data_IF_284946192268
#
_entry.id   IF_284946192268
#
_cell.length_a   1.000
_cell.length_b   1.000
_cell.length_c   1.000
_cell.angle_alpha   90.00
_cell.angle_beta   90.00
_cell.angle_gamma   90.00
#
_symmetry.space_group_name_H-M   'P 1'
#
loop_
_entity.id
_entity.type
_entity.pdbx_description
1 polymer ?
#
# COMPACT_ATOMS: atom_id res chain seq x y z
N UNK A 1 -27.10 59.74 28.97
CA UNK A 1 -27.72 58.26 28.34
C UNK A 1 -27.27 57.40 27.28
N UNK A 2 -26.21 57.22 27.22
CA UNK A 2 -25.41 56.26 26.30
C UNK A 2 -25.57 54.85 26.56
N UNK A 3 -26.56 54.23 25.59
CA UNK A 3 -26.75 52.88 25.57
C UNK A 3 -25.75 52.13 24.85
N UNK A 4 -24.52 51.55 25.47
CA UNK A 4 -23.67 50.65 25.32
C UNK A 4 -24.03 49.68 24.44
N UNK A 5 -24.20 49.38 23.42
CA UNK A 5 -24.72 48.11 22.95
C UNK A 5 -23.69 46.77 23.19
N UNK A 6 -23.74 46.05 23.73
CA UNK A 6 -22.64 44.90 23.61
C UNK A 6 -22.58 44.16 22.77
N UNK A 7 -21.44 44.57 22.39
CA UNK A 7 -20.47 43.81 21.00
C UNK A 7 -20.78 42.20 21.39
N UNK A 8 -21.62 41.90 20.71
CA UNK A 8 -21.72 40.45 20.47
C UNK A 8 -20.45 39.58 20.00
N UNK A 9 -20.05 38.89 20.85
CA UNK A 9 -18.71 38.13 20.78
C UNK A 9 -19.03 37.51 20.00
N UNK A 10 -17.96 37.26 18.50
CA UNK A 10 -18.41 36.89 17.50
C UNK A 10 -17.29 35.15 17.86
N UNK A 11 -18.45 34.53 18.63
CA UNK A 11 -18.16 33.15 19.07
C UNK A 11 -17.78 32.41 17.52
N UNK A 12 -16.42 32.53 16.69
CA UNK A 12 -15.84 32.14 16.01
C UNK A 12 -16.07 30.42 16.42
N UNK A 13 -16.93 30.07 15.99
CA UNK A 13 -16.69 28.19 15.58
C UNK A 13 -15.64 28.21 15.02
N UNK A 14 -14.62 28.11 15.65
CA UNK A 14 -13.51 27.00 15.32
C UNK A 14 -13.97 25.76 15.10
N UNK A 15 -14.44 25.13 14.06
CA UNK A 15 -14.81 24.40 14.06
C UNK A 15 -13.10 23.71 13.31
N UNK A 16 -12.37 23.19 14.52
CA UNK A 16 -11.30 22.26 14.12
C UNK A 16 -12.04 21.25 14.48
N UNK A 17 -12.48 20.41 13.60
CA UNK A 17 -13.31 19.09 12.78
C UNK A 17 -11.56 18.60 12.94
N UNK A 18 -10.95 17.87 14.56
CA UNK A 18 -10.29 16.76 14.22
C UNK A 18 -10.28 15.63 13.61
N UNK A 19 -11.26 16.00 12.42
CA UNK A 19 -11.62 15.21 11.50
C UNK A 19 -10.83 14.88 10.50
N UNK A 20 -10.06 13.56 10.03
CA UNK A 20 -9.49 13.12 9.16
C UNK A 20 -9.98 13.29 7.68
N UNK A 21 -9.31 14.00 6.57
CA UNK A 21 -10.51 14.29 5.54
C UNK A 21 -10.80 13.30 4.73
N UNK A 22 -12.26 13.43 4.33
CA UNK A 22 -12.83 12.45 3.99
C UNK A 22 -11.83 11.98 2.37
N UNK A 23 -10.77 12.62 1.71
CA UNK A 23 -10.00 11.66 1.19
C UNK A 23 -8.68 10.37 0.89
N UNK A 24 -8.72 10.87 3.07
CA UNK A 24 -7.63 10.02 2.96
C UNK A 24 -8.54 8.95 3.36
N UNK A 25 -10.11 8.74 3.62
CA UNK A 25 -10.69 7.21 3.87
C UNK A 25 -10.84 6.89 2.84
N UNK A 26 -11.13 7.78 1.25
CA UNK A 26 -11.18 6.80 -0.09
C UNK A 26 -9.68 6.11 -0.03
N UNK A 27 -8.71 7.34 -0.24
CA UNK A 27 -7.36 6.43 -0.38
C UNK A 27 -6.92 5.14 0.32
N UNK A 28 -6.89 5.29 1.55
CA UNK A 28 -7.15 4.23 2.49
C UNK A 28 -7.82 2.74 2.19
N UNK A 29 -9.56 3.16 1.49
CA UNK A 29 -9.93 1.49 1.43
C UNK A 29 -9.75 1.25 -0.23
N UNK A 30 -9.05 2.53 -0.78
CA UNK A 30 -9.26 1.85 -2.44
C UNK A 30 -7.84 0.89 -2.26
N UNK A 31 -7.01 1.50 -1.47
CA UNK A 31 -5.50 0.58 -1.52
C UNK A 31 -5.53 -0.31 -0.56
N UNK A 32 -6.31 -0.65 0.18
CA UNK A 32 -6.89 -2.09 0.78
C UNK A 32 -7.30 -2.63 -0.02
N UNK A 33 -8.42 -2.34 -0.86
CA UNK A 33 -9.07 -3.42 -1.76
C UNK A 33 -7.95 -3.74 -2.51
N UNK A 34 -7.01 -2.97 -3.28
CA UNK A 34 -6.12 -3.01 -4.60
C UNK A 34 -5.03 -4.45 -3.64
N UNK A 35 -4.37 -4.45 -2.20
CA UNK A 35 -4.09 -4.73 -1.85
C UNK A 35 -4.64 -6.41 -1.32
N UNK A 36 -6.33 -6.40 -1.20
CA UNK A 36 -6.43 -7.51 -0.42
C UNK A 36 -6.57 -8.61 -2.34
N UNK A 37 -6.56 -7.81 -3.29
CA UNK A 37 -6.26 -8.83 -4.92
C UNK A 37 -5.22 -9.17 -4.67
N UNK A 38 -3.83 -8.46 -4.67
CA UNK A 38 -2.72 -9.05 -4.34
C UNK A 38 -2.47 -9.99 -3.23
N UNK A 39 -2.95 -10.46 -2.60
CA UNK A 39 -3.19 -10.98 -0.85
C UNK A 39 -3.59 -11.92 -1.64
N UNK A 40 -5.26 -12.16 -2.42
CA UNK A 40 -5.66 -13.29 -2.94
C UNK A 40 -4.72 -14.01 -3.71
N UNK A 41 -4.25 -13.22 -4.72
CA UNK A 41 -3.50 -13.92 -6.05
C UNK A 41 -2.18 -14.46 -5.44
N UNK A 42 -1.79 -14.19 -4.20
CA UNK A 42 0.04 -14.96 -3.48
C UNK A 42 -0.98 -16.35 -2.98
N UNK A 43 -1.97 -16.01 -2.11
CA UNK A 43 -2.56 -17.06 -1.32
C UNK A 43 -3.01 -18.66 -2.82
N UNK A 44 -3.83 -17.44 -3.84
CA UNK A 44 -4.00 -18.87 -4.77
C UNK A 44 -2.81 -19.79 -5.38
N UNK A 45 -1.96 -18.42 -5.85
CA UNK A 45 -0.41 -19.18 -6.16
C UNK A 45 0.12 -20.17 -5.24
N UNK A 46 0.08 -20.81 -3.84
CA UNK A 46 0.47 -21.30 -2.62
C UNK A 46 -0.45 -22.46 -2.77
N UNK A 47 -1.55 -22.47 -2.77
CA UNK A 47 -2.82 -23.29 -2.45
C UNK A 47 -2.97 -24.13 -3.70
N UNK A 48 -2.82 -23.55 -5.14
CA UNK A 48 -3.34 -24.11 -6.21
C UNK A 48 -1.95 -23.65 -7.19
N UNK A 49 -0.65 -23.94 -6.94
CA UNK A 49 0.03 -23.44 -8.01
C UNK A 49 0.10 -24.10 -9.32
N UNK A 50 -0.60 -25.00 -9.47
CA UNK A 50 -0.81 -25.53 -10.76
C UNK A 50 -1.87 -24.91 -11.82
N UNK A 51 -2.74 -24.59 -11.19
CA UNK A 51 -3.64 -23.85 -11.99
C UNK A 51 -3.52 -22.19 -12.14
N UNK A 52 -2.89 -21.93 -10.84
CA UNK A 52 -2.07 -20.29 -11.20
C UNK A 52 -1.45 -20.42 -12.46
N UNK A 53 -0.08 -21.19 -12.52
CA UNK A 53 1.20 -20.67 -13.04
C UNK A 53 0.51 -21.45 -14.50
N UNK A 54 -0.35 -22.27 -14.71
CA UNK A 54 -1.39 -22.72 -16.16
C UNK A 54 -1.19 -21.85 -16.94
N UNK A 55 -2.03 -20.52 -16.41
CA UNK A 55 -2.31 -19.14 -17.66
C UNK A 55 -1.28 -18.47 -18.22
N UNK A 56 -0.02 -19.05 -17.33
CA UNK A 56 1.07 -17.46 -17.72
C UNK A 56 2.01 -18.74 -18.77
N UNK A 57 3.27 -17.62 -19.41
CA UNK A 57 4.02 -17.89 -20.20
C UNK A 57 5.36 -18.73 -20.13
N UNK A 58 5.49 -19.88 -20.81
CA UNK A 58 6.26 -21.31 -20.41
C UNK A 58 7.70 -20.75 -19.37
N UNK A 59 8.05 -19.73 -19.77
CA UNK A 59 9.52 -19.24 -19.01
C UNK A 59 9.25 -18.46 -17.63
N UNK A 60 7.92 -17.54 -17.68
CA UNK A 60 7.32 -17.99 -16.09
C UNK A 60 7.46 -18.69 -15.31
N UNK A 61 6.49 -19.76 -15.78
CA UNK A 61 6.26 -21.12 -15.11
C UNK A 61 7.14 -21.62 -14.86
N UNK A 62 8.53 -21.94 -15.45
CA UNK A 62 9.62 -22.44 -14.99
C UNK A 62 10.33 -21.33 -14.17
N UNK A 63 10.39 -20.23 -14.17
CA UNK A 63 10.91 -19.48 -12.95
C UNK A 63 9.97 -19.65 -11.54
N UNK A 64 8.70 -19.21 -11.74
CA UNK A 64 7.96 -19.54 -10.64
C UNK A 64 8.35 -21.04 -9.65
N UNK A 65 8.45 -22.01 -10.81
CA UNK A 65 8.84 -23.33 -9.98
C UNK A 65 10.37 -23.72 -9.21
N UNK A 66 11.55 -22.49 -9.93
CA UNK A 66 12.29 -22.77 -9.70
C UNK A 66 12.93 -21.35 -9.41
N UNK A 67 12.38 -20.17 -8.92
CA UNK A 67 12.46 -19.27 -8.03
C UNK A 67 13.45 -19.49 -6.25
N UNK A 68 14.59 -19.13 -6.78
CA UNK A 68 15.49 -18.64 -5.72
C UNK A 68 14.68 -18.11 -4.21
N UNK A 69 15.12 -18.72 -3.38
CA UNK A 69 14.64 -18.40 -1.82
C UNK A 69 14.47 -16.69 -1.33
N UNK A 70 15.70 -16.26 -1.85
CA UNK A 70 15.76 -14.47 -1.74
C UNK A 70 14.63 -14.05 -2.36
N UNK A 71 14.12 -14.34 -3.92
CA UNK A 71 13.32 -13.88 -4.37
C UNK A 71 11.66 -13.88 -4.12
N UNK A 72 11.82 -15.33 -3.41
CA UNK A 72 10.50 -15.94 -3.02
C UNK A 72 9.90 -14.87 -1.71
N UNK A 73 11.20 -14.67 -0.65
CA UNK A 73 11.04 -14.03 0.47
C UNK A 73 10.56 -12.81 -0.19
N UNK A 74 11.25 -11.60 -1.34
CA UNK A 74 10.73 -10.59 -1.48
C UNK A 74 9.33 -10.05 -1.84
N UNK A 75 8.67 -11.27 -2.29
CA UNK A 75 8.28 -11.30 -2.97
C UNK A 75 6.64 -11.50 -2.19
N UNK A 76 7.19 -12.32 -1.22
CA UNK A 76 6.47 -12.44 0.21
C UNK A 76 6.15 -11.35 0.79
N UNK A 77 7.48 -10.42 1.03
CA UNK A 77 7.51 -9.01 1.70
C UNK A 77 6.73 -8.01 1.32
N UNK A 78 6.83 -8.11 -0.48
CA UNK A 78 6.01 -7.07 -1.57
C UNK A 78 4.83 -7.40 -0.58
N UNK A 79 4.00 -8.60 -0.87
CA UNK A 79 2.31 -8.36 -0.40
C UNK A 79 1.88 -8.17 0.67
N UNK A 80 2.53 -8.88 1.42
CA UNK A 80 2.14 -8.83 2.71
C UNK A 80 2.70 -7.34 3.29
N UNK A 81 3.75 -7.29 3.56
CA UNK A 81 4.24 -5.51 4.29
C UNK A 81 3.26 -4.62 3.55
N UNK A 82 2.46 -4.69 2.17
CA UNK A 82 1.67 -3.40 1.27
C UNK A 82 -0.13 -3.75 2.38
N UNK A 83 -0.09 -5.07 2.19
CA UNK A 83 -1.49 -5.47 3.02
C UNK A 83 -1.30 -4.99 4.33
N UNK A 84 -0.80 -5.65 5.26
CA UNK A 84 -0.56 -4.93 6.27
C UNK A 84 -0.34 -3.53 6.99
N UNK A 85 0.55 -2.59 6.02
CA UNK A 85 0.44 -1.32 5.54
C UNK A 85 -1.04 -0.70 5.73
N UNK A 86 -1.47 -1.40 4.37
CA UNK A 86 -3.17 -0.84 4.21
C UNK A 86 -3.70 -0.74 5.51
N UNK A 87 -4.16 -2.07 6.00
CA UNK A 87 -4.76 -2.58 7.41
C UNK A 87 -4.07 -1.32 8.68
N UNK A 88 -2.88 -0.96 8.72
CA UNK A 88 -1.80 -0.38 9.56
C UNK A 88 -2.78 1.34 9.22
N UNK A 89 -2.60 1.40 8.01
CA UNK A 89 -3.49 2.95 7.24
C UNK A 89 -4.85 3.24 7.80
N UNK A 90 -5.64 1.82 7.71
CA UNK A 90 -6.83 2.30 7.86
C UNK A 90 -7.15 2.22 9.48
N UNK A 91 -6.43 1.93 9.73
CA UNK A 91 -5.91 2.05 11.64
C UNK A 91 -5.86 3.11 12.26
N UNK A 92 -5.45 4.11 11.03
CA UNK A 92 -4.88 5.77 11.45
C UNK A 92 -3.07 5.12 12.05
N UNK A 93 -2.57 3.66 12.09
CA UNK A 93 -1.40 3.41 12.54
C UNK A 93 -0.19 4.22 12.00
N UNK A 94 0.58 5.23 12.74
CA UNK A 94 2.30 5.61 12.05
C UNK A 94 3.18 4.61 11.38
N UNK A 95 3.00 2.91 12.15
CA UNK A 95 3.55 1.95 11.28
C UNK A 95 2.96 1.88 10.26
N UNK A 96 2.05 2.58 9.43
CA UNK A 96 1.92 1.91 8.10
C UNK A 96 2.82 2.40 6.99
N UNK A 97 3.71 3.39 7.14
CA UNK A 97 4.95 4.08 6.91
C UNK A 97 6.04 2.84 6.64
N UNK A 98 6.60 2.45 7.96
CA UNK A 98 7.81 1.09 7.39
C UNK A 98 7.36 0.11 7.27
N UNK A 99 5.84 -0.24 7.46
CA UNK A 99 5.32 -1.85 6.15
C UNK A 99 5.08 -1.15 4.98
N UNK A 100 4.42 -0.39 4.10
CA UNK A 100 5.37 -0.04 2.68
C UNK A 100 6.22 0.14 2.85
N UNK A 101 7.31 0.65 3.42
CA UNK A 101 8.86 0.55 2.98
C UNK A 101 9.66 -0.76 3.10
N UNK A 102 9.00 -2.15 4.11
CA UNK A 102 9.50 -2.89 3.72
C UNK A 102 8.84 -3.49 2.43
N UNK A 103 7.52 -3.44 2.37
CA UNK A 103 6.84 -3.87 1.00
C UNK A 103 7.73 -3.43 -0.39
N UNK A 104 7.95 -2.16 -0.48
CA UNK A 104 8.80 -1.22 -1.25
C UNK A 104 9.85 -2.31 -1.80
N UNK A 105 10.36 -2.43 -0.82
CA UNK A 105 12.07 -2.99 -0.82
C UNK A 105 11.92 -4.43 -1.43
N UNK A 106 10.76 -5.32 -0.83
CA UNK A 106 10.75 -6.48 -1.09
C UNK A 106 10.15 -6.66 -2.84
N UNK A 107 9.19 -5.65 -3.03
CA UNK A 107 8.64 -5.91 -4.12
C UNK A 107 10.05 -5.26 -5.27
N UNK A 108 10.76 -4.79 -4.95
CA UNK A 108 11.85 -4.19 -5.49
C UNK A 108 12.66 -5.83 -5.92
N UNK A 109 13.04 -6.25 -4.80
CA UNK A 109 14.14 -7.57 -4.70
C UNK A 109 13.46 -8.83 -5.84
N UNK A 110 11.99 -8.82 -5.46
CA UNK A 110 11.16 -10.06 -6.54
C UNK A 110 11.19 -9.32 -7.58
N UNK A 111 11.15 -8.38 -8.48
CA UNK A 111 10.99 -7.53 -9.59
C UNK A 111 12.73 -7.84 -10.24
N UNK A 112 13.54 -7.61 -9.74
CA UNK A 112 15.09 -7.55 -9.71
C UNK A 112 15.49 -9.05 -9.87
N UNK A 113 15.45 -10.01 -9.10
CA UNK A 113 14.89 -10.97 -9.77
C UNK A 113 14.66 -11.79 -10.92
N UNK A 114 13.20 -10.80 -11.54
CA UNK A 114 12.85 -11.83 -12.54
C UNK A 114 13.47 -11.15 -13.78
N UNK A 115 14.02 -9.93 -13.41
CA UNK A 115 15.08 -8.97 -14.29
C UNK A 115 16.14 -10.01 -15.00
N UNK A 116 16.71 -10.46 -13.49
CA UNK A 116 18.08 -11.17 -13.87
C UNK A 116 17.72 -12.56 -14.54
N UNK A 117 16.45 -12.92 -14.67
CA UNK A 117 16.31 -14.30 -15.05
C UNK A 117 15.69 -13.76 -16.63
N UNK A 118 15.02 -13.08 -16.56
CA UNK A 118 15.15 -12.66 -18.05
C UNK A 118 13.46 -12.92 -18.56
N UNK A 119 12.59 -12.83 -17.29
CA UNK A 119 11.14 -13.48 -17.65
C UNK A 119 10.46 -11.56 -17.41
N UNK A 120 11.14 -10.76 -17.11
CA UNK A 120 10.18 -9.54 -16.50
C UNK A 120 9.38 -8.74 -17.76
N UNK A 121 8.30 -8.65 -17.32
CA UNK A 121 7.73 -7.86 -18.19
C UNK A 121 6.94 -6.51 -17.79
N UNK A 122 7.58 -5.44 -18.11
CA UNK A 122 7.63 -4.05 -17.79
C UNK A 122 6.70 -3.76 -17.35
N UNK A 123 5.36 -3.82 -17.37
CA UNK A 123 3.98 -3.50 -16.88
C UNK A 123 3.60 -3.97 -15.86
N UNK A 124 3.98 -4.75 -15.34
CA UNK A 124 3.33 -5.14 -13.97
C UNK A 124 4.62 -4.21 -12.84
N UNK A 125 5.68 -4.68 -12.77
CA UNK A 125 6.50 -3.69 -12.11
C UNK A 125 6.42 -2.71 -11.96
N UNK A 126 6.33 -1.47 -12.85
CA UNK A 126 5.78 -0.22 -13.31
C UNK A 126 4.06 0.17 -12.14
N UNK A 127 3.68 -0.76 -12.52
CA UNK A 127 2.11 -0.17 -12.15
C UNK A 127 2.42 -0.72 -10.26
N UNK A 128 2.66 -2.00 -10.43
CA UNK A 128 2.81 -2.28 -8.56
C UNK A 128 3.60 -1.14 -7.57
N UNK A 129 4.72 -0.81 -8.63
CA UNK A 129 5.68 -0.36 -7.47
C UNK A 129 5.39 1.26 -7.65
N UNK A 130 4.35 1.46 -8.69
CA UNK A 130 4.31 2.85 -8.87
C UNK A 130 2.76 3.22 -7.36
N UNK A 131 1.89 2.26 -7.62
CA UNK A 131 1.04 1.74 -6.37
C UNK A 131 1.55 2.13 -4.92
N UNK A 132 2.51 1.17 -4.72
CA UNK A 132 3.28 1.21 -3.15
C UNK A 132 3.63 2.56 -2.92
N UNK A 133 4.70 2.88 -4.33
CA UNK A 133 5.40 4.22 -3.96
C UNK A 133 4.08 5.70 -3.31
N UNK A 134 3.06 5.66 -4.26
CA UNK A 134 1.90 6.28 -4.03
C UNK A 134 1.69 6.55 -2.62
N UNK A 135 1.16 5.04 -1.87
CA UNK A 135 0.62 4.83 -0.95
C UNK A 135 1.58 4.92 0.61
N UNK A 136 2.82 4.61 -0.07
CA UNK A 136 4.00 4.95 0.84
C UNK A 136 4.37 6.67 1.14
N UNK A 137 4.43 7.36 -0.23
CA UNK A 137 4.19 9.03 -0.23
C UNK A 137 3.15 9.52 0.68
N UNK A 138 2.28 8.83 0.26
CA UNK A 138 0.63 9.10 0.58
C UNK A 138 0.75 8.82 2.59
N UNK A 139 1.14 7.98 2.95
CA UNK A 139 1.04 8.00 4.86
C UNK A 139 2.37 8.71 5.34
N UNK A 140 3.15 8.71 4.20
CA UNK A 140 4.03 10.13 5.31
C UNK A 140 3.69 11.38 5.02
N UNK A 141 2.82 11.82 4.29
CA UNK A 141 2.58 12.84 4.46
C UNK A 141 0.64 13.12 5.04
N UNK A 142 0.72 11.96 5.13
CA UNK A 142 -0.66 11.67 6.38
C UNK A 142 0.00 11.81 7.55
N UNK A 143 1.29 10.97 7.96
CA UNK A 143 2.03 11.07 9.03
C UNK A 143 2.49 12.68 9.38
N UNK A 144 2.56 13.51 8.69
CA UNK A 144 3.56 14.83 8.67
C UNK A 144 2.17 15.74 9.29
N UNK A 145 1.34 15.29 8.87
CA UNK A 145 -0.03 15.80 9.02
C UNK A 145 -0.83 15.68 10.29
N UNK A 146 -0.40 15.03 11.28
CA UNK A 146 -0.59 14.25 12.62
C UNK A 146 -1.96 13.62 11.95
N UNK A 147 -2.58 12.60 11.12
CA UNK A 147 -3.03 12.28 10.52
C UNK A 147 -3.10 10.65 10.84
N UNK A 148 -2.25 10.47 11.24
CA UNK A 148 -1.45 8.76 11.95
C UNK A 148 -1.08 8.95 13.32
N UNK A 149 -1.61 7.87 13.83
CA UNK A 149 -1.21 8.01 15.43
C UNK A 149 0.01 6.66 16.03
#
# INVERSE_FOLDING_TARGET
MQDTIPEAADSGLDNDSDGVPGYYWAVAVVGFLWNCIGAYFYMMAKIEPQATIAGMPPAMQDYVLTMPLWAHVGWSLGIWGSFVGSVLMLLRRHLAVPAFLVSLLGAIASFSAQGLAGVLTPAEPILILTVIAFLLWFCRRAHDKGQLR
#
